data_IF_126773121292
#
_entry.id   IF_126773121292
#
_cell.length_a   1.000
_cell.length_b   1.000
_cell.length_c   1.000
_cell.angle_alpha   90.00
_cell.angle_beta   90.00
_cell.angle_gamma   90.00
#
_symmetry.space_group_name_H-M   'P 1'
#
loop_
_entity.id
_entity.type
_entity.pdbx_description
1 polymer ?
#
# COMPACT_ATOMS: atom_id res chain seq x y z
N UNK A 1 -12.27 12.01 -9.70
CA UNK A 1 -12.25 10.53 -9.67
C UNK A 1 -11.49 9.55 -10.07
N UNK A 2 -11.70 9.69 -11.72
CA UNK A 2 -11.06 8.59 -12.52
C UNK A 2 -9.43 7.82 -12.33
N UNK A 3 -8.29 9.30 -11.92
CA UNK A 3 -7.38 8.97 -11.47
C UNK A 3 -6.89 8.21 -9.93
N UNK A 4 -7.74 8.79 -9.13
CA UNK A 4 -8.04 7.90 -7.82
C UNK A 4 -8.34 6.88 -8.00
N UNK A 5 -9.40 6.49 -8.79
CA UNK A 5 -9.58 4.87 -9.02
C UNK A 5 -8.46 3.69 -9.50
N UNK A 6 -7.47 4.51 -10.80
CA UNK A 6 -6.38 3.49 -11.42
C UNK A 6 -5.77 3.31 -10.37
N UNK A 7 -4.85 5.15 -9.55
CA UNK A 7 -4.40 4.81 -8.86
C UNK A 7 -4.49 3.72 -7.46
N UNK A 8 -5.61 3.74 -7.08
CA UNK A 8 -6.18 2.43 -6.03
C UNK A 8 -6.36 1.13 -6.61
N UNK A 9 -6.58 0.82 -7.97
CA UNK A 9 -6.37 -0.07 -8.59
C UNK A 9 -5.29 -0.95 -8.88
N UNK A 10 -4.12 0.49 -8.94
CA UNK A 10 -2.63 0.00 -8.88
C UNK A 10 -1.75 -0.32 -7.77
N UNK A 11 -2.19 0.50 -7.10
CA UNK A 11 -1.67 0.34 -5.70
C UNK A 11 -2.02 -1.36 -4.88
N UNK A 12 -3.36 -1.70 -5.32
CA UNK A 12 -3.72 -3.00 -4.76
C UNK A 12 -3.29 -4.31 -5.76
N UNK A 13 -2.96 -3.75 -7.24
CA UNK A 13 -2.33 -4.98 -7.79
C UNK A 13 -1.22 -5.09 -7.51
N UNK A 14 -0.38 -4.16 -7.15
CA UNK A 14 1.22 -4.20 -6.82
C UNK A 14 1.12 -5.02 -5.46
N UNK A 15 0.37 -4.52 -4.47
CA UNK A 15 0.35 -5.46 -3.28
C UNK A 15 -0.36 -6.63 -2.97
N UNK A 16 -0.63 -7.16 -4.01
CA UNK A 16 -1.18 -8.68 -4.38
C UNK A 16 0.28 -9.23 -4.99
N UNK A 17 0.72 -8.41 -6.32
CA UNK A 17 2.08 -8.89 -6.72
C UNK A 17 3.06 -9.39 -5.83
N UNK A 18 3.45 -8.52 -4.67
CA UNK A 18 4.46 -8.45 -3.94
C UNK A 18 3.85 -9.36 -2.74
N UNK A 19 2.89 -10.24 -2.62
CA UNK A 19 2.29 -11.24 -2.30
C UNK A 19 2.64 -12.60 -2.76
N UNK A 20 2.24 -12.64 -3.89
CA UNK A 20 1.68 -14.31 -4.78
C UNK A 20 3.90 -14.74 -4.74
N UNK A 21 4.48 -12.94 -5.31
CA UNK A 21 6.21 -13.33 -5.58
C UNK A 21 6.84 -13.91 -4.15
N UNK A 22 6.06 -13.55 -3.13
CA UNK A 22 6.71 -14.34 -1.77
C UNK A 22 7.75 -12.67 -1.50
N UNK A 23 7.66 -11.50 -1.80
CA UNK A 23 8.64 -10.54 -1.93
C UNK A 23 9.70 -10.57 -0.44
N UNK A 24 8.69 -10.60 0.69
CA UNK A 24 9.44 -10.91 1.97
C UNK A 24 10.31 -12.18 2.14
N UNK A 25 10.46 -13.28 1.46
CA UNK A 25 11.42 -14.41 1.43
C UNK A 25 11.96 -14.33 0.20
N UNK A 26 12.00 -13.67 -0.55
CA UNK A 26 12.73 -13.15 -1.76
C UNK A 26 14.00 -12.29 -1.03
N UNK A 27 13.80 -10.82 -0.46
CA UNK A 27 14.49 -9.91 0.15
C UNK A 27 15.27 -10.45 1.23
N UNK A 28 14.49 -11.40 1.92
CA UNK A 28 15.81 -12.10 2.73
C UNK A 28 16.64 -13.32 2.26
N UNK A 29 16.62 -13.71 1.36
CA UNK A 29 17.49 -14.74 0.61
C UNK A 29 18.70 -13.89 -0.07
N UNK A 30 18.34 -13.16 -0.94
CA UNK A 30 18.96 -11.76 -1.59
C UNK A 30 19.44 -10.34 -1.04
N UNK A 31 19.85 -10.05 0.03
CA UNK A 31 19.79 -9.01 0.72
C UNK A 31 20.20 -8.27 -0.25
N UNK A 32 19.60 -6.86 -0.46
CA UNK A 32 19.90 -6.15 -1.56
C UNK A 32 21.09 -4.91 -0.52
N UNK A 33 21.61 -3.99 -1.44
CA UNK A 33 22.46 -2.79 -0.92
C UNK A 33 21.76 -1.55 -0.63
N UNK A 34 20.47 -2.33 0.48
CA UNK A 34 19.90 -0.99 1.34
C UNK A 34 18.38 -0.34 0.55
N UNK A 35 18.03 0.59 1.43
CA UNK A 35 16.49 0.80 0.88
C UNK A 35 15.85 1.09 -0.29
N UNK A 36 17.06 1.40 -1.04
CA UNK A 36 16.70 1.50 -2.37
C UNK A 36 17.55 0.84 -3.30
N UNK A 37 17.65 -0.36 -2.77
CA UNK A 37 19.07 -1.22 -3.54
C UNK A 37 17.72 -2.20 -4.54
N UNK A 38 18.62 -2.75 -5.47
CA UNK A 38 17.84 -3.81 -6.19
C UNK A 38 16.87 -4.96 -5.28
N UNK A 39 15.58 -5.16 -6.44
CA UNK A 39 14.46 -5.67 -5.10
C UNK A 39 14.10 -4.83 -4.16
N UNK A 40 14.61 -3.69 -3.85
CA UNK A 40 13.57 -2.68 -2.50
C UNK A 40 12.70 -2.26 -3.29
N UNK A 41 11.25 -2.99 -2.33
CA UNK A 41 10.02 -2.16 -2.84
C UNK A 41 10.03 -0.95 -2.77
N UNK A 42 10.81 -0.14 -1.77
CA UNK A 42 10.95 1.43 -2.13
C UNK A 42 11.10 2.22 -3.01
N UNK A 43 11.76 1.72 -4.18
CA UNK A 43 11.95 2.38 -5.59
C UNK A 43 10.38 2.25 -6.29
N UNK A 44 9.50 1.54 -6.15
CA UNK A 44 8.26 1.68 -6.67
C UNK A 44 7.22 2.28 -6.00
N UNK A 45 7.17 2.11 -4.66
CA UNK A 45 5.99 2.57 -3.50
C UNK A 45 6.73 4.55 -3.46
N UNK A 46 7.79 5.01 -3.03
CA UNK A 46 7.88 6.20 -2.74
C UNK A 46 7.52 6.84 -3.80
N UNK A 47 7.81 6.73 -5.27
CA UNK A 47 7.22 7.96 -6.49
C UNK A 47 5.60 7.70 -6.38
N UNK A 48 5.12 6.74 -6.49
CA UNK A 48 3.66 6.43 -6.93
C UNK A 48 2.77 7.06 -5.23
N UNK A 49 3.30 6.65 -4.18
CA UNK A 49 2.72 7.61 -2.92
C UNK A 49 2.16 8.61 -3.04
N UNK A 50 2.53 9.67 -3.27
CA UNK A 50 2.41 11.53 -3.23
C UNK A 50 1.13 11.35 -4.23
N UNK A 51 1.44 10.61 -5.32
CA UNK A 51 0.17 10.72 -6.40
C UNK A 51 -0.96 10.32 -5.89
N UNK A 52 -1.05 8.80 -5.48
CA UNK A 52 -1.92 7.93 -4.55
C UNK A 52 -2.82 8.43 -3.40
N UNK A 53 -2.14 9.16 -2.28
CA UNK A 53 -2.42 9.95 -1.50
C UNK A 53 -2.98 11.41 -2.03
N UNK A 54 -2.34 12.30 -2.86
CA UNK A 54 -2.98 13.83 -3.31
C UNK A 54 -4.46 13.11 -4.29
N UNK A 55 -4.32 12.01 -5.17
CA UNK A 55 -5.25 11.81 -5.66
C UNK A 55 -6.35 11.32 -4.97
N UNK A 56 -6.19 11.09 -3.97
CA UNK A 56 -7.68 10.66 -3.07
C UNK A 56 -8.14 12.04 -1.77
N UNK A 57 -7.33 12.16 -1.48
CA UNK A 57 -7.84 13.91 -0.89
C UNK A 57 -8.26 14.58 -1.59
N UNK A 58 -7.67 15.07 -2.98
CA UNK A 58 -7.94 16.13 -3.48
C UNK A 58 -9.57 15.38 -4.39
N UNK A 59 -9.83 14.47 -4.26
CA UNK A 59 -10.97 13.43 -4.68
C UNK A 59 -12.11 14.33 -3.55
N UNK A 60 -11.69 13.91 -2.25
CA UNK A 60 -12.79 13.99 -0.83
C UNK A 60 -12.90 15.40 -0.31
N UNK A 61 -11.84 16.75 -0.72
CA UNK A 61 -12.07 18.12 -0.87
C UNK A 61 -12.83 18.42 -2.00
N UNK A 62 -12.79 18.08 -3.17
CA UNK A 62 -13.32 18.74 -4.00
C UNK A 62 -15.10 17.55 -4.28
N UNK A 63 -15.34 17.45 -3.72
CA UNK A 63 -16.26 16.09 -3.66
C UNK A 63 -17.77 17.20 -3.54
N UNK A 64 -18.57 16.99 -4.01
CA UNK A 64 -20.15 17.59 -3.80
C UNK A 64 -20.78 16.52 -2.92
N UNK A 65 -21.63 17.14 -2.05
CA UNK A 65 -22.09 16.67 -0.66
C UNK A 65 -22.85 15.26 -0.56
N UNK A 66 -23.31 15.23 -1.91
CA UNK A 66 -23.80 13.59 -2.23
C UNK A 66 -22.71 12.48 -2.09
N UNK A 67 -21.45 12.83 -2.76
CA UNK A 67 -20.26 11.68 -2.85
C UNK A 67 -19.22 12.07 -1.66
N UNK A 68 -19.31 12.76 -0.72
CA UNK A 68 -18.61 13.35 0.06
C UNK A 68 -18.29 12.13 1.22
N UNK A 69 -19.42 11.49 1.77
CA UNK A 69 -19.02 10.48 2.64
C UNK A 69 -18.50 9.00 2.05
N UNK A 70 -18.52 8.57 1.11
CA UNK A 70 -17.88 7.95 0.66
C UNK A 70 -16.16 7.97 -0.08
N UNK A 71 -16.42 9.22 -0.55
CA UNK A 71 -14.97 10.13 -0.79
C UNK A 71 -13.79 9.86 0.37
N UNK A 72 -14.39 10.51 1.48
CA UNK A 72 -13.79 10.49 2.78
C UNK A 72 -13.38 8.91 2.90
N UNK A 73 -13.99 8.23 3.33
CA UNK A 73 -14.10 6.30 3.56
C UNK A 73 -12.78 6.00 2.78
N UNK A 74 -12.73 6.39 1.78
CA UNK A 74 -11.68 5.99 0.33
C UNK A 74 -10.47 6.69 0.81
N UNK A 75 -10.14 8.33 0.95
CA UNK A 75 -9.19 8.46 1.35
C UNK A 75 -8.56 8.50 2.43
N UNK A 76 -9.85 7.99 3.77
CA UNK A 76 -9.27 7.75 5.33
C UNK A 76 -8.58 6.13 4.98
N UNK A 77 -9.70 5.25 4.44
CA UNK A 77 -8.60 3.62 3.95
C UNK A 77 -7.24 3.69 3.05
N UNK A 78 -7.61 4.93 2.38
CA UNK A 78 -6.10 4.45 1.69
C UNK A 78 -4.90 5.65 2.17
N UNK A 79 -5.06 6.60 3.16
CA UNK A 79 -3.85 7.14 3.98
C UNK A 79 -3.48 6.40 4.93
N UNK A 80 -4.59 5.11 5.84
CA UNK A 80 -4.63 4.04 6.76
C UNK A 80 -3.39 3.11 5.95
N UNK A 81 -3.40 2.66 4.57
CA UNK A 81 -2.72 1.77 3.56
C UNK A 81 -1.20 1.96 3.61
N UNK A 82 -1.57 3.59 3.22
CA UNK A 82 0.01 4.61 3.11
C UNK A 82 0.37 4.02 4.70
N UNK A 83 0.18 4.73 5.77
CA UNK A 83 1.00 4.55 7.03
C UNK A 83 1.29 3.24 7.19
N UNK A 84 1.12 1.90 6.96
CA UNK A 84 0.82 0.72 6.97
C UNK A 84 1.64 0.29 6.39
N UNK A 85 2.01 0.63 5.23
CA UNK A 85 2.95 0.66 4.07
C UNK A 85 4.38 0.97 4.79
N UNK A 86 4.21 2.13 5.20
CA UNK A 86 5.75 2.91 6.11
C UNK A 86 6.06 2.40 7.34
N UNK A 87 4.97 1.60 7.71
CA UNK A 87 5.33 0.81 8.99
C UNK A 87 6.38 -0.23 8.48
N UNK A 88 5.49 -1.39 7.51
CA UNK A 88 6.20 -2.26 7.04
C UNK A 88 7.96 -2.07 6.39
N UNK A 89 7.57 -0.79 5.66
CA UNK A 89 9.14 -0.68 4.78
C UNK A 89 10.41 -0.94 6.00
N UNK A 90 9.70 0.34 7.20
CA UNK A 90 10.54 0.71 8.37
C UNK A 90 11.20 -0.35 9.05
N UNK A 91 10.28 -1.12 9.79
CA UNK A 91 9.95 -2.50 10.75
C UNK A 91 10.20 -3.52 10.25
N UNK A 92 10.03 -4.15 8.56
CA UNK A 92 10.35 -5.56 8.25
C UNK A 92 10.89 -5.63 6.77
N UNK A 93 11.10 -4.23 6.40
CA UNK A 93 11.63 -4.46 4.82
C UNK A 93 13.03 -4.06 4.96
N UNK A 94 13.22 -3.18 5.56
CA UNK A 94 14.41 -2.54 5.56
C UNK A 94 15.53 -3.65 6.62
N UNK A 95 15.11 -4.03 7.67
CA UNK A 95 15.89 -5.18 8.46
C UNK A 95 16.14 -6.43 7.82
N UNK A 96 15.11 -6.99 6.80
CA UNK A 96 15.09 -7.74 5.85
C UNK A 96 16.31 -7.84 4.69
N UNK A 97 16.30 -6.65 3.99
CA UNK A 97 17.33 -6.29 3.35
C UNK A 97 18.55 -6.01 3.49
N UNK A 98 18.67 -5.20 4.84
CA UNK A 98 20.14 -4.79 5.20
C UNK A 98 20.85 -6.15 6.03
N UNK A 99 19.90 -7.28 5.91
CA UNK A 99 20.28 -8.13 7.13
C UNK A 99 20.45 -8.57 8.66
N UNK A 100 19.64 -7.03 9.02
CA UNK A 100 19.94 -6.65 10.38
C UNK A 100 19.30 -7.61 11.36
N UNK A 101 18.12 -8.43 11.10
CA UNK A 101 17.41 -9.00 11.37
C UNK A 101 18.36 -10.55 11.98
N UNK A 102 18.26 -10.79 13.31
CA UNK A 102 18.74 -12.43 13.02
C UNK A 102 17.64 -13.63 12.06
N UNK A 103 18.55 -14.68 11.98
CA UNK A 103 18.11 -15.73 11.18
C UNK A 103 16.80 -16.37 12.04
N UNK A 104 17.11 -16.32 13.51
CA UNK A 104 15.68 -16.79 14.10
C UNK A 104 14.99 -15.60 14.36
N UNK A 105 14.40 -14.84 13.87
CA UNK A 105 13.43 -13.67 13.97
C UNK A 105 12.85 -13.60 12.50
N UNK A 106 13.66 -14.10 11.36
CA UNK A 106 13.30 -13.64 10.23
C UNK A 106 12.15 -13.89 9.46
N UNK A 107 11.56 -15.27 9.85
CA UNK A 107 10.69 -16.15 9.78
C UNK A 107 9.40 -15.30 10.53
N UNK A 108 9.63 -14.96 11.60
CA UNK A 108 8.34 -13.94 12.00
C UNK A 108 8.26 -12.44 11.54
N UNK A 109 9.03 -12.07 11.19
CA UNK A 109 9.59 -10.39 9.97
C UNK A 109 8.09 -10.80 8.81
N UNK A 110 9.10 -12.01 8.08
CA UNK A 110 7.97 -12.84 6.99
C UNK A 110 6.47 -12.77 7.21
N UNK A 111 5.63 -13.31 8.32
CA UNK A 111 5.04 -13.71 8.73
C UNK A 111 3.94 -12.36 9.00
N UNK A 112 4.60 -11.39 9.90
CA UNK A 112 4.05 -10.06 10.16
C UNK A 112 3.71 -9.21 8.96
N UNK A 113 5.05 -9.48 8.21
CA UNK A 113 4.92 -8.93 6.36
C UNK A 113 3.64 -9.06 5.84
N UNK A 114 2.65 -10.46 5.85
CA UNK A 114 1.55 -10.92 5.11
C UNK A 114 0.92 -10.62 5.73
N UNK A 115 0.88 -10.88 6.93
CA UNK A 115 -0.06 -10.34 8.04
C UNK A 115 -0.73 -8.73 7.53
N UNK A 116 0.53 -7.98 7.68
CA UNK A 116 -0.02 -6.66 7.16
C UNK A 116 -0.38 -6.25 5.93
N UNK A 117 0.34 -6.94 5.00
CA UNK A 117 0.26 -6.47 3.94
C UNK A 117 -1.77 -7.19 3.33
N UNK A 118 -2.14 -8.19 4.01
CA UNK A 118 -3.41 -8.71 4.27
C UNK A 118 -4.22 -7.58 4.45
N UNK A 119 -3.87 -6.75 5.89
CA UNK A 119 -4.46 -5.62 5.80
C UNK A 119 -4.20 -4.41 4.74
N UNK A 120 -3.66 -3.80 4.41
CA UNK A 120 -3.78 -2.87 3.12
C UNK A 120 -3.68 -3.89 2.40
N UNK A 121 -4.53 -4.85 1.92
CA UNK A 121 -5.45 -5.31 0.65
C UNK A 121 -6.67 -5.25 0.99
N UNK A 122 -7.09 -5.09 2.26
CA UNK A 122 -8.79 -5.36 2.67
C UNK A 122 -9.10 -3.75 2.47
N UNK A 123 -7.88 -2.50 3.38
CA UNK A 123 -8.01 -1.06 3.36
C UNK A 123 -7.99 -0.81 1.72
N UNK A 124 -7.46 -1.26 0.71
CA UNK A 124 -6.95 -0.47 -1.14
C UNK A 124 -8.82 -1.66 -1.42
N UNK A 125 -9.31 -2.16 -0.79
CA UNK A 125 -10.18 -2.98 -1.68
C UNK A 125 -11.40 -1.91 -0.79
N UNK A 126 -11.75 -1.74 0.46
CA UNK A 126 -12.79 -0.88 0.85
C UNK A 126 -12.43 0.39 0.25
N UNK A 127 -11.40 0.97 0.10
CA UNK A 127 -11.19 2.49 -0.85
C UNK A 127 -11.63 2.21 -2.06
N UNK A 128 -11.33 0.95 -2.88
CA UNK A 128 -11.97 1.09 -4.84
C UNK A 128 -13.83 0.53 -4.37
N UNK A 129 -14.28 0.22 -2.96
CA UNK A 129 -15.78 0.02 -3.03
C UNK A 129 -16.47 1.27 -2.76
N UNK A 130 -15.66 2.13 -2.33
CA UNK A 130 -16.05 3.60 -1.71
C UNK A 130 -16.12 4.68 -2.54
N UNK A 131 -14.95 4.12 -3.81
CA UNK A 131 -14.94 5.23 -5.10
C UNK A 131 -16.07 4.89 -6.03
N UNK A 132 -16.31 3.35 -5.78
CA UNK A 132 -17.48 3.23 -6.67
C UNK A 132 -19.03 3.34 -6.31
N UNK A 133 -19.11 3.15 -4.91
CA UNK A 133 -20.23 3.81 -4.74
C UNK A 133 -20.52 5.28 -4.50
N UNK A 134 -19.19 6.55 -4.70
CA UNK A 134 -19.14 7.54 -4.83
C UNK A 134 -19.76 7.66 -6.73
N UNK A 135 -19.21 6.97 -7.45
CA UNK A 135 -19.57 7.04 -8.68
C UNK A 135 -20.89 6.75 -9.18
N UNK A 136 -21.52 6.05 -8.59
CA UNK A 136 -22.65 5.49 -8.75
C UNK A 136 -23.93 6.85 -8.06
N UNK A 137 -23.72 7.32 -7.38
CA UNK A 137 -24.36 8.86 -6.82
C UNK A 137 -24.14 10.11 -7.68
N UNK A 138 -23.30 9.66 -8.43
CA UNK A 138 -23.25 11.03 -9.46
C UNK A 138 -23.92 10.65 -10.83
N UNK A 139 -24.56 9.68 -10.71
CA UNK A 139 -25.03 8.90 -12.10
C UNK A 139 -26.88 9.46 -11.68
#
# INVERSE_FOLDING_TARGET
MTVARLTNAQWFAVSVFEAVIDLPGRISREPGSGAFGEGSPARYHVPTAPLILGAAVGAAVTAPASERTPLVVSAACTGVSAAVTVHLVRTVNVPLLTGAAPERSRQGLIDRWHALNKVRLVLLAGAGVALEVAARRRR
#
